data_IF_670329847686
#
_entry.id   IF_670329847686
#
_cell.length_a   1.000
_cell.length_b   1.000
_cell.length_c   1.000
_cell.angle_alpha   90.00
_cell.angle_beta   90.00
_cell.angle_gamma   90.00
#
_symmetry.space_group_name_H-M   'P 1'
#
loop_
_entity.id
_entity.type
_entity.pdbx_description
1 polymer ?
#
# COMPACT_ATOMS: atom_id res chain seq x y z
N UNK A 1 20.23 -39.58 -15.32
CA UNK A 1 18.83 -40.13 -16.08
C UNK A 1 17.09 -39.58 -14.90
N UNK A 2 16.86 -38.35 -15.21
CA UNK A 2 15.33 -38.50 -14.10
C UNK A 2 14.47 -38.95 -14.72
N UNK A 3 14.29 -39.66 -13.72
CA UNK A 3 12.84 -40.74 -14.24
C UNK A 3 11.51 -40.07 -13.83
N UNK A 4 10.82 -39.27 -14.60
CA UNK A 4 9.47 -38.65 -14.62
C UNK A 4 8.48 -40.12 -13.98
N UNK A 5 8.42 -39.06 -12.50
CA UNK A 5 7.47 -39.62 -11.30
C UNK A 5 5.88 -38.82 -11.31
N UNK A 6 4.52 -39.87 -11.55
CA UNK A 6 3.96 -38.97 -11.01
C UNK A 6 3.28 -38.96 -9.64
N UNK A 7 2.50 -38.21 -9.26
CA UNK A 7 1.85 -38.27 -7.78
C UNK A 7 0.40 -38.48 -7.76
N UNK A 8 0.61 -39.21 -6.33
CA UNK A 8 -0.93 -40.24 -6.13
C UNK A 8 -1.72 -38.92 -5.78
N UNK A 9 -2.99 -39.04 -6.23
CA UNK A 9 -4.08 -38.14 -5.80
C UNK A 9 -4.61 -38.24 -4.48
N UNK A 10 -4.37 -39.56 -4.16
CA UNK A 10 -4.86 -39.60 -2.67
C UNK A 10 -3.80 -39.42 -1.63
N UNK A 11 -2.63 -39.87 -1.77
CA UNK A 11 -1.42 -40.02 -0.94
C UNK A 11 -0.53 -39.13 -0.93
N UNK A 12 -0.29 -38.68 -1.85
CA UNK A 12 0.49 -37.51 -2.76
C UNK A 12 2.10 -37.78 -2.66
N UNK A 13 2.35 -39.43 -2.59
CA UNK A 13 3.35 -40.15 -2.71
C UNK A 13 3.68 -40.09 -4.04
N UNK A 14 5.31 -40.04 -4.50
CA UNK A 14 5.63 -40.27 -5.86
C UNK A 14 5.22 -42.08 -6.19
N UNK A 15 4.74 -41.83 -7.28
CA UNK A 15 4.54 -43.14 -8.33
C UNK A 15 5.76 -43.04 -9.03
N UNK A 16 6.75 -44.43 -9.19
CA UNK A 16 7.43 -44.61 -10.37
C UNK A 16 6.89 -45.47 -11.28
N UNK A 17 7.17 -45.28 -12.91
CA UNK A 17 7.27 -45.47 -13.70
C UNK A 17 6.46 -47.66 -13.66
N UNK A 18 5.63 -48.25 -14.10
CA UNK A 18 5.10 -49.05 -13.59
C UNK A 18 4.49 -49.87 -12.69
N UNK A 19 4.10 -48.29 -11.90
CA UNK A 19 2.97 -48.70 -10.72
C UNK A 19 1.77 -47.96 -10.57
N UNK A 20 1.32 -48.54 -9.84
CA UNK A 20 -0.51 -47.55 -9.54
C UNK A 20 -1.12 -47.90 -10.62
N UNK A 21 -2.31 -47.22 -10.87
CA UNK A 21 -3.55 -47.18 -11.60
C UNK A 21 -3.86 -45.70 -11.96
N UNK A 22 -4.31 -45.51 -12.98
CA UNK A 22 -4.74 -44.71 -13.42
C UNK A 22 -6.87 -44.41 -13.43
N UNK A 23 -6.82 -43.59 -12.57
CA UNK A 23 -8.70 -43.55 -12.49
C UNK A 23 -9.77 -42.33 -13.50
N UNK A 24 -9.99 -42.51 -14.04
CA UNK A 24 -10.94 -41.42 -15.24
C UNK A 24 -12.09 -41.26 -14.41
N UNK A 25 -12.81 -40.18 -14.08
CA UNK A 25 -13.68 -39.83 -13.55
C UNK A 25 -14.47 -39.59 -14.75
N UNK A 26 -15.86 -39.75 -14.68
CA UNK A 26 -16.89 -39.23 -15.81
C UNK A 26 -17.18 -37.68 -16.05
N UNK A 27 -16.34 -36.69 -15.54
CA UNK A 27 -16.65 -35.27 -15.39
C UNK A 27 -15.00 -35.59 -16.40
N UNK A 28 -14.63 -36.47 -16.68
CA UNK A 28 -13.01 -36.65 -17.39
C UNK A 28 -11.24 -36.04 -16.49
N UNK A 29 -11.68 -36.05 -15.68
CA UNK A 29 -10.36 -35.58 -14.52
C UNK A 29 -9.64 -37.25 -14.00
N UNK A 30 -8.73 -37.27 -14.62
CA UNK A 30 -7.91 -38.21 -14.40
C UNK A 30 -7.12 -38.44 -13.05
N UNK A 31 -7.09 -39.18 -12.30
CA UNK A 31 -6.38 -39.61 -11.02
C UNK A 31 -5.51 -40.47 -11.32
N UNK A 32 -4.04 -40.05 -10.69
CA UNK A 32 -3.19 -41.10 -10.33
C UNK A 32 -2.99 -41.83 -9.12
N UNK A 33 -3.09 -43.40 -9.17
CA UNK A 33 -3.38 -43.98 -7.36
C UNK A 33 -2.43 -44.64 -7.79
N UNK A 34 -1.30 -44.77 -6.59
CA UNK A 34 -0.22 -45.61 -6.26
C UNK A 34 -0.25 -47.08 -5.75
N UNK A 35 -1.43 -47.55 -5.45
CA UNK A 35 -2.04 -48.98 -4.37
C UNK A 35 -3.78 -48.91 -4.84
N UNK A 36 -3.53 -50.43 -4.24
CA UNK A 36 -5.06 -50.25 -4.15
C UNK A 36 -5.74 -50.28 -2.88
N UNK A 37 -4.71 -49.89 -1.85
CA UNK A 37 -4.93 -49.41 -0.54
C UNK A 37 -6.06 -47.88 -0.96
N UNK A 38 -5.09 -46.68 -2.08
CA UNK A 38 -5.21 -45.71 -2.15
C UNK A 38 -6.48 -45.63 -2.90
N UNK A 39 -6.48 -46.48 -4.33
CA UNK A 39 -7.75 -46.78 -4.89
C UNK A 39 -9.12 -46.88 -4.05
N UNK A 40 -8.99 -47.71 -3.25
CA UNK A 40 -9.97 -48.21 -2.70
C UNK A 40 -10.59 -47.01 -1.44
N UNK A 41 -9.70 -46.82 -0.93
CA UNK A 41 -10.12 -45.06 0.25
C UNK A 41 -10.48 -43.75 -1.08
N UNK A 42 -10.11 -43.67 -1.65
CA UNK A 42 -10.60 -42.95 -2.95
C UNK A 42 -11.81 -43.13 -3.45
N UNK A 43 -12.47 -44.47 -3.69
CA UNK A 43 -13.67 -44.65 -4.49
C UNK A 43 -14.35 -44.19 -3.18
N UNK A 44 -14.72 -44.59 -1.91
CA UNK A 44 -15.34 -44.50 -0.66
C UNK A 44 -15.10 -42.99 -0.48
N UNK A 45 -14.31 -42.07 -0.69
CA UNK A 45 -14.41 -40.75 -0.84
C UNK A 45 -14.17 -40.22 0.59
N UNK A 46 -13.18 -41.25 1.39
CA UNK A 46 -12.43 -40.64 2.56
C UNK A 46 -11.88 -39.67 2.10
N UNK A 47 -11.58 -38.47 2.91
CA UNK A 47 -10.87 -37.24 2.74
C UNK A 47 -8.95 -37.62 3.17
N UNK A 48 -8.60 -37.71 2.38
CA UNK A 48 -7.17 -37.78 2.75
C UNK A 48 -6.62 -37.22 4.06
N UNK A 49 -6.88 -35.51 4.31
CA UNK A 49 -6.94 -34.84 5.28
C UNK A 49 -7.07 -35.50 6.91
N UNK A 50 -7.74 -36.66 6.75
CA UNK A 50 -8.20 -37.22 8.14
C UNK A 50 -7.48 -38.62 8.38
N UNK A 51 -7.28 -39.20 7.16
CA UNK A 51 -5.96 -40.71 7.44
C UNK A 51 -4.68 -40.03 7.43
N UNK A 52 -4.52 -40.60 8.78
CA UNK A 52 -2.88 -40.19 9.25
C UNK A 52 -2.10 -40.22 8.74
N UNK A 53 -1.62 -41.28 8.38
CA UNK A 53 -0.51 -42.04 7.15
C UNK A 53 0.10 -41.27 5.75
N UNK A 54 -1.09 -40.56 5.30
CA UNK A 54 -1.00 -39.54 4.08
C UNK A 54 -0.58 -38.73 4.27
N UNK A 55 0.08 -37.81 3.16
CA UNK A 55 1.13 -36.55 3.45
C UNK A 55 0.31 -35.51 3.69
N UNK A 56 -0.91 -35.40 3.30
CA UNK A 56 -2.28 -34.44 3.53
C UNK A 56 -2.37 -34.15 4.92
N UNK A 57 -2.72 -35.64 5.58
CA UNK A 57 -2.80 -35.20 6.93
C UNK A 57 -1.76 -34.50 7.57
N UNK A 58 -0.22 -35.24 7.10
CA UNK A 58 1.06 -34.72 7.58
C UNK A 58 1.36 -33.21 8.09
N UNK A 59 0.34 -32.63 6.19
CA UNK A 59 0.71 -31.19 6.31
C UNK A 59 -0.13 -30.81 7.30
N UNK A 60 -1.27 -30.69 7.36
CA UNK A 60 -1.96 -30.09 8.45
C UNK A 60 -1.75 -30.18 10.00
N UNK A 61 -1.09 -31.03 10.09
CA UNK A 61 -0.74 -31.66 11.82
C UNK A 61 0.96 -31.16 11.75
N UNK A 62 1.68 -30.72 11.23
CA UNK A 62 2.73 -30.20 11.01
C UNK A 62 3.85 -31.23 11.55
N UNK A 63 3.05 -32.13 10.89
CA UNK A 63 4.17 -33.61 10.88
C UNK A 63 5.26 -33.82 9.83
N UNK A 64 5.19 -33.13 9.13
CA UNK A 64 6.09 -32.61 7.60
C UNK A 64 7.07 -32.14 8.25
N UNK A 65 8.32 -32.07 8.24
CA UNK A 65 9.16 -31.12 8.48
C UNK A 65 9.55 -30.25 7.51
N UNK A 66 8.68 -29.20 7.46
CA UNK A 66 8.70 -28.40 6.54
C UNK A 66 10.18 -28.09 6.57
N UNK A 67 11.12 -27.79 5.90
CA UNK A 67 12.19 -26.71 6.55
C UNK A 67 11.90 -25.23 6.04
N UNK A 68 12.36 -24.74 7.26
CA UNK A 68 11.39 -22.97 7.56
C UNK A 68 10.89 -22.42 5.95
N UNK A 69 9.84 -22.41 5.71
CA UNK A 69 9.63 -21.46 4.59
C UNK A 69 9.43 -19.92 5.12
N UNK A 70 11.06 -19.77 5.25
CA UNK A 70 11.24 -18.45 5.22
C UNK A 70 10.31 -17.73 5.03
N UNK A 71 9.90 -16.73 6.03
CA UNK A 71 8.54 -15.90 5.76
C UNK A 71 9.34 -14.74 4.37
N UNK A 72 8.74 -14.96 3.33
CA UNK A 72 9.31 -14.40 2.38
C UNK A 72 8.92 -12.83 1.98
N UNK A 73 9.60 -11.56 3.24
CA UNK A 73 9.80 -10.73 3.17
C UNK A 73 9.66 -10.06 1.84
N UNK A 74 8.29 -9.58 1.60
CA UNK A 74 8.48 -8.95 0.80
C UNK A 74 9.61 -7.74 0.16
N UNK A 75 9.93 -7.53 -0.90
CA UNK A 75 11.12 -6.52 -1.08
C UNK A 75 10.49 -5.47 -1.03
N UNK A 76 11.11 -4.28 -0.21
CA UNK A 76 10.41 -2.64 -0.55
C UNK A 76 11.24 -2.32 -1.65
N UNK A 77 10.03 -1.88 -2.45
CA UNK A 77 10.78 -0.87 -3.51
C UNK A 77 11.20 0.69 -3.13
N UNK A 78 11.80 1.18 -3.49
CA UNK A 78 12.24 2.62 -2.96
C UNK A 78 11.72 3.12 -4.58
N UNK A 79 11.25 4.49 -4.92
CA UNK A 79 11.19 5.24 -5.76
C UNK A 79 12.36 6.24 -5.98
N UNK A 80 12.70 6.38 -6.80
CA UNK A 80 14.13 7.25 -7.36
C UNK A 80 13.54 8.78 -7.87
N UNK A 81 13.54 9.55 -7.21
CA UNK A 81 13.24 11.33 -7.72
C UNK A 81 13.92 11.19 -9.26
N UNK A 82 12.80 11.18 -10.26
CA UNK A 82 13.52 11.52 -11.62
C UNK A 82 13.10 13.02 -11.88
N UNK A 83 14.37 13.84 -12.93
CA UNK A 83 14.00 14.54 -14.07
C UNK A 83 12.42 15.18 -14.26
N UNK A 84 12.37 16.59 -13.63
CA UNK A 84 10.76 17.30 -14.27
C UNK A 84 11.20 18.17 -15.82
N UNK A 85 10.46 18.35 -16.41
CA UNK A 85 11.17 19.12 -17.62
C UNK A 85 11.50 20.20 -17.08
N UNK A 86 12.43 20.88 -17.43
CA UNK A 86 13.07 22.54 -17.17
C UNK A 86 13.29 22.49 -15.88
N UNK A 87 13.62 21.40 -15.24
CA UNK A 87 14.58 21.51 -14.01
C UNK A 87 15.48 20.39 -14.35
N UNK A 88 16.60 20.27 -13.92
CA UNK A 88 17.43 18.66 -13.52
C UNK A 88 17.67 18.13 -12.66
N UNK A 89 17.88 17.05 -12.18
CA UNK A 89 17.49 16.15 -10.54
C UNK A 89 18.50 16.97 -10.15
N UNK A 90 19.44 17.15 -10.45
CA UNK A 90 21.07 18.19 -9.62
C UNK A 90 20.09 19.24 -8.66
N UNK A 91 19.64 19.98 -9.90
CA UNK A 91 19.32 21.45 -9.54
C UNK A 91 18.43 21.23 -7.92
N UNK A 92 16.80 20.01 -8.00
CA UNK A 92 15.82 19.86 -7.62
C UNK A 92 16.33 19.42 -6.06
N UNK A 93 17.74 18.86 -6.30
CA UNK A 93 18.52 18.37 -5.47
C UNK A 93 19.57 18.75 -4.03
N UNK A 94 20.03 20.37 -4.81
CA UNK A 94 20.28 21.46 -4.32
C UNK A 94 19.27 22.43 -3.80
N UNK A 95 18.31 22.85 -4.56
CA UNK A 95 17.09 23.46 -4.06
C UNK A 95 16.39 22.21 -2.65
N UNK A 96 16.54 21.35 -2.75
CA UNK A 96 15.78 20.45 -1.46
C UNK A 96 16.66 20.74 -0.35
N UNK A 97 18.28 20.45 -0.54
CA UNK A 97 18.95 20.45 0.29
C UNK A 97 19.98 21.35 1.11
N UNK A 98 19.21 22.80 0.39
CA UNK A 98 19.59 24.24 1.07
C UNK A 98 18.93 24.08 2.40
N UNK A 99 19.86 24.62 3.37
CA UNK A 99 19.79 24.76 4.70
C UNK A 99 18.58 25.53 5.09
N UNK A 100 17.92 25.19 6.29
CA UNK A 100 16.53 26.08 6.93
C UNK A 100 16.69 27.35 7.07
N UNK A 101 17.77 27.68 7.91
CA UNK A 101 17.97 28.89 7.87
C UNK A 101 18.51 30.31 6.35
N UNK A 102 18.47 29.38 5.55
CA UNK A 102 18.87 29.91 4.10
C UNK A 102 17.71 30.13 3.58
N UNK A 103 16.53 29.35 3.56
CA UNK A 103 15.17 29.48 3.13
C UNK A 103 14.58 30.20 4.32
N UNK A 104 14.61 30.41 5.29
CA UNK A 104 13.80 31.51 6.11
C UNK A 104 14.37 32.92 5.69
N UNK A 105 15.92 32.83 5.49
CA UNK A 105 16.23 34.42 5.16
C UNK A 105 15.85 34.44 3.77
N UNK A 106 15.87 33.64 2.97
CA UNK A 106 15.05 34.48 1.23
C UNK A 106 13.69 34.48 1.98
N UNK A 107 12.63 33.62 2.47
CA UNK A 107 11.18 33.92 2.67
C UNK A 107 11.08 35.47 3.26
N UNK A 108 11.78 35.99 3.98
CA UNK A 108 11.82 37.31 5.06
C UNK A 108 12.02 38.35 4.43
N UNK A 109 13.27 37.96 3.07
CA UNK A 109 13.50 39.58 2.25
C UNK A 109 12.11 39.38 1.19
N UNK A 110 11.84 38.24 1.14
CA UNK A 110 10.66 38.44 -0.26
C UNK A 110 9.32 38.69 0.63
N UNK A 111 9.03 38.69 1.80
CA UNK A 111 8.06 39.16 2.95
C UNK A 111 8.81 40.68 2.54
N UNK A 112 9.38 41.37 3.20
CA UNK A 112 9.97 42.74 2.90
C UNK A 112 9.67 43.14 1.79
N UNK A 113 10.08 42.71 0.85
CA UNK A 113 9.81 43.37 -0.77
C UNK A 113 8.26 43.36 -1.32
N UNK A 114 7.26 42.37 -0.51
CA UNK A 114 5.87 42.10 -0.79
C UNK A 114 5.64 43.45 -0.37
N UNK A 115 5.66 43.36 1.18
CA UNK A 115 5.24 44.37 1.99
C UNK A 115 5.33 45.89 1.39
N UNK A 116 6.60 46.20 0.83
CA UNK A 116 6.75 47.32 0.61
C UNK A 116 6.50 47.90 -1.28
N UNK A 117 6.47 47.14 -1.60
CA UNK A 117 5.72 46.57 -2.79
C UNK A 117 3.75 47.43 -2.64
N UNK A 118 3.51 46.34 -1.89
CA UNK A 118 2.00 47.13 -0.68
C UNK A 118 1.77 48.36 -0.53
N UNK A 119 2.96 48.73 0.39
CA UNK A 119 3.05 50.08 0.74
C UNK A 119 2.88 51.24 -0.71
N UNK A 120 3.94 50.98 -1.64
CA UNK A 120 4.42 51.58 -3.07
C UNK A 120 2.71 52.11 -3.65
N UNK A 121 1.99 50.83 -4.13
CA UNK A 121 0.97 50.89 -4.58
C UNK A 121 -0.61 51.03 -3.66
N UNK A 122 -0.24 51.32 -1.61
CA UNK A 122 -1.09 52.00 -1.40
C UNK A 122 -0.65 53.63 -1.12
N UNK A 123 0.44 54.46 -1.53
CA UNK A 123 0.73 55.71 -1.45
C UNK A 123 0.47 56.42 -2.89
N UNK A 124 0.46 55.18 -3.75
CA UNK A 124 0.39 56.03 -5.25
C UNK A 124 -1.42 55.97 -5.82
N UNK A 125 -2.03 55.18 -4.46
CA UNK A 125 -3.45 55.41 -4.70
C UNK A 125 -4.11 56.53 -3.82
N UNK A 126 -3.51 57.07 -3.08
CA UNK A 126 -3.67 58.31 -2.19
C UNK A 126 -2.99 59.39 -2.93
N UNK A 127 -3.62 60.87 -3.11
CA UNK A 127 -4.53 61.10 -2.80
C UNK A 127 -6.14 61.67 -4.28
N UNK A 128 -6.99 61.25 -3.49
CA UNK A 128 -7.99 61.79 -4.02
C UNK A 128 -9.58 61.75 -2.97
N UNK A 129 -10.18 63.18 -2.37
CA UNK A 129 -11.24 63.22 -1.59
C UNK A 129 -10.50 62.83 -0.25
N UNK A 130 -10.06 63.70 0.74
CA UNK A 130 -10.36 64.62 1.94
C UNK A 130 -11.28 65.70 1.10
N UNK A 131 -12.44 65.94 1.54
CA UNK A 131 -13.06 66.66 1.79
C UNK A 131 -14.91 66.14 2.04
N UNK A 132 -15.19 66.66 3.38
CA UNK A 132 -17.01 66.25 3.40
C UNK A 132 -17.27 65.37 4.07
N UNK A 133 -17.50 66.20 5.69
CA UNK A 133 -18.49 66.30 6.82
C UNK A 133 -18.24 66.00 8.22
N UNK A 134 -18.06 66.49 9.23
CA UNK A 134 -18.10 66.32 10.34
C UNK A 134 -20.25 66.53 10.63
N UNK A 135 -20.55 65.71 12.00
CA UNK A 135 -21.77 65.68 12.70
C UNK A 135 -23.40 65.28 11.80
N UNK A 136 -23.60 63.86 13.01
CA UNK A 136 -24.71 64.29 13.41
C UNK A 136 -24.80 63.39 14.74
N UNK A 137 -25.57 63.73 16.40
CA UNK A 137 -25.86 63.44 17.12
C UNK A 137 -26.37 61.52 17.60
N UNK A 138 -25.57 61.33 18.83
CA UNK A 138 -26.43 60.58 19.73
C UNK A 138 -27.77 60.39 19.68
N UNK A 139 -27.56 59.32 19.71
CA UNK A 139 -29.35 58.84 20.79
C UNK A 139 -28.86 57.44 21.21
N UNK A 140 -29.72 57.17 21.85
CA UNK A 140 -29.06 56.42 23.78
C UNK A 140 -29.07 54.92 23.40
N UNK A 141 -28.49 54.12 24.36
CA UNK A 141 -28.93 52.88 25.09
C UNK A 141 -29.97 51.99 24.63
N UNK A 142 -29.97 50.42 24.87
CA UNK A 142 -30.14 49.57 25.80
C UNK A 142 -29.76 47.93 25.38
N UNK A 143 -29.82 47.72 26.36
CA UNK A 143 -29.47 46.04 26.64
C UNK A 143 -28.95 45.18 25.30
N UNK A 144 -28.04 44.24 25.73
CA UNK A 144 -28.03 42.74 26.73
C UNK A 144 -28.64 41.53 26.03
N UNK A 145 -27.59 41.02 25.55
CA UNK A 145 -28.08 39.35 25.00
C UNK A 145 -27.04 38.56 24.80
N UNK A 146 -26.14 37.81 25.18
CA UNK A 146 -25.64 36.73 25.43
C UNK A 146 -26.34 35.50 24.77
N UNK A 147 -26.06 35.26 23.67
CA UNK A 147 -26.33 33.75 23.16
C UNK A 147 -24.91 33.00 22.40
N UNK A 148 -24.61 32.31 23.44
CA UNK A 148 -23.70 31.07 23.10
C UNK A 148 -24.43 30.45 22.06
N UNK A 149 -23.30 30.08 20.91
CA UNK A 149 -23.77 29.02 20.06
C UNK A 149 -22.59 27.85 20.38
N UNK A 150 -23.03 27.02 20.43
CA UNK A 150 -22.37 25.31 20.30
C UNK A 150 -22.12 25.46 18.93
#
# INVERSE_FOLDING_TARGET
MVIKTDTCAFSESRIYPGHGTRLIRKDGNAFMLLNSKCKSLFLQRKKPAKIVWTLGWRRMNKKLRVEEVTRRRARKSTKIQRAIVGVSVEELKKKRNQKPAVRAAARDAALKEAKDRTKAKKAEKAPINKAVNKNVARGGAKKGGNRGAI
#
